data_IF_038549329942
#
_entry.id   IF_038549329942
#
_cell.length_a   1.000
_cell.length_b   1.000
_cell.length_c   1.000
_cell.angle_alpha   90.00
_cell.angle_beta   90.00
_cell.angle_gamma   90.00
#
_symmetry.space_group_name_H-M   'P 1'
#
loop_
_entity.id
_entity.type
_entity.pdbx_description
1 polymer ?
#
# COMPACT_ATOMS: atom_id res chain seq x y z
N UNK A 1 -41.50 23.19 -4.84
CA UNK A 1 -40.70 23.03 -3.88
C UNK A 1 -39.68 21.93 -4.00
N UNK A 2 -38.38 22.13 -4.39
CA UNK A 2 -37.13 21.44 -4.36
C UNK A 2 -36.91 21.57 -3.04
N UNK A 3 -37.05 20.08 -2.15
CA UNK A 3 -36.38 19.70 -1.15
C UNK A 3 -34.66 19.94 -1.84
N UNK A 4 -34.11 20.55 -0.80
CA UNK A 4 -32.42 20.65 -0.96
C UNK A 4 -32.12 19.02 -0.17
N UNK A 5 -32.63 17.78 -0.56
CA UNK A 5 -32.09 16.93 0.24
C UNK A 5 -30.67 16.77 0.23
N UNK A 6 -29.93 17.40 1.23
CA UNK A 6 -28.34 17.19 1.02
C UNK A 6 -28.06 15.31 1.17
N UNK A 7 -27.41 15.04 0.42
CA UNK A 7 -27.47 13.33 0.00
C UNK A 7 -26.33 13.30 1.30
N UNK A 8 -26.32 12.60 2.26
CA UNK A 8 -25.37 12.53 3.26
C UNK A 8 -24.04 11.85 2.52
N UNK A 9 -22.95 12.53 2.82
CA UNK A 9 -21.89 12.26 1.32
C UNK A 9 -21.46 11.18 3.00
N UNK A 10 -21.04 9.87 2.31
CA UNK A 10 -20.52 8.84 3.58
C UNK A 10 -18.91 9.50 3.30
N UNK A 11 -18.34 9.02 3.91
CA UNK A 11 -17.14 9.81 4.47
C UNK A 11 -16.81 8.70 5.75
N UNK A 12 -15.37 8.28 5.66
CA UNK A 12 -15.07 7.17 7.04
C UNK A 12 -13.39 6.83 6.99
N UNK A 13 -13.52 5.72 7.60
CA UNK A 13 -12.11 4.76 7.42
C UNK A 13 -12.57 3.52 6.68
N UNK A 14 -11.73 3.60 5.48
CA UNK A 14 -12.04 2.51 4.66
C UNK A 14 -11.04 1.18 5.18
N UNK A 15 -10.37 1.74 5.62
CA UNK A 15 -9.06 0.54 6.27
C UNK A 15 -8.75 0.96 7.36
N UNK A 16 -9.03 0.25 8.74
CA UNK A 16 -7.97 0.84 9.94
C UNK A 16 -6.94 1.19 10.17
N UNK A 17 -6.38 2.11 10.59
CA UNK A 17 -4.63 2.83 10.49
C UNK A 17 -3.35 0.99 11.21
N UNK A 18 -3.05 0.34 10.23
CA UNK A 18 -2.41 -0.37 10.48
C UNK A 18 -0.39 0.10 10.70
N UNK A 19 0.22 -0.54 11.48
CA UNK A 19 1.43 -0.32 12.12
C UNK A 19 2.66 -1.47 11.89
N UNK A 20 3.10 -2.32 10.70
CA UNK A 20 3.62 -3.43 10.76
C UNK A 20 5.34 -3.13 10.49
N UNK A 21 5.85 -3.38 11.88
CA UNK A 21 6.92 -3.27 12.20
C UNK A 21 8.13 -4.43 11.46
N UNK A 22 8.91 -4.36 10.80
CA UNK A 22 10.46 -5.06 10.32
C UNK A 22 9.92 -5.67 9.69
N UNK A 23 9.64 -7.29 9.81
CA UNK A 23 9.21 -9.19 9.42
C UNK A 23 7.81 -8.44 9.68
N UNK A 24 6.98 -8.10 10.10
CA UNK A 24 5.55 -8.38 9.92
C UNK A 24 5.28 -7.01 8.40
N UNK A 25 4.73 -7.97 7.19
CA UNK A 25 3.82 -7.85 5.84
C UNK A 25 3.32 -7.12 5.68
N UNK A 26 2.03 -6.80 6.29
CA UNK A 26 1.01 -5.95 6.50
C UNK A 26 0.34 -6.51 7.46
N UNK A 27 -1.20 -5.36 7.94
CA UNK A 27 -2.50 -5.52 8.73
C UNK A 27 -2.31 -5.83 10.31
N UNK A 28 -1.09 -5.33 10.22
CA UNK A 28 -0.90 -5.14 12.11
C UNK A 28 -1.49 -3.92 12.49
N UNK A 29 -2.29 -4.59 13.27
CA UNK A 29 -3.40 -3.16 13.94
C UNK A 29 -3.99 -3.53 15.25
N UNK A 30 -2.52 -2.87 15.84
CA UNK A 30 -3.01 -3.42 17.37
C UNK A 30 -3.93 -3.40 18.32
N UNK A 31 -4.10 -4.32 19.25
CA UNK A 31 -5.21 -4.39 20.14
C UNK A 31 -4.63 -3.04 21.22
N UNK A 32 -5.55 -3.18 22.01
CA UNK A 32 -5.55 -2.23 23.27
C UNK A 32 -4.74 -2.93 24.64
N UNK A 33 -4.34 -4.04 24.42
CA UNK A 33 -3.22 -5.18 25.09
C UNK A 33 -1.77 -5.09 24.86
N UNK A 34 -1.83 -4.89 23.51
CA UNK A 34 -0.50 -4.50 22.82
C UNK A 34 0.60 -4.13 23.43
N UNK A 35 1.67 -4.19 23.87
CA UNK A 35 2.46 -3.25 24.38
C UNK A 35 4.10 -2.95 24.01
N UNK A 36 2.99 -3.28 22.36
CA UNK A 36 5.11 -3.43 21.88
C UNK A 36 5.46 -1.76 21.38
N UNK A 37 6.61 -1.76 21.66
CA UNK A 37 7.31 -0.31 21.60
C UNK A 37 8.35 -0.42 20.48
N UNK A 38 8.16 0.89 19.64
CA UNK A 38 9.08 1.01 19.07
C UNK A 38 10.62 1.39 18.72
N UNK A 39 11.56 0.58 18.39
CA UNK A 39 12.91 1.16 18.47
C UNK A 39 13.48 2.34 17.57
N UNK A 40 14.87 2.58 17.68
CA UNK A 40 15.30 3.31 16.35
C UNK A 40 16.31 2.37 15.75
N UNK A 41 15.99 2.80 14.53
CA UNK A 41 16.37 2.01 13.77
C UNK A 41 15.16 1.13 12.36
N UNK A 42 13.75 1.11 13.87
CA UNK A 42 12.62 0.19 13.03
C UNK A 42 12.75 0.54 11.68
N UNK A 43 11.93 -0.46 10.71
CA UNK A 43 11.44 0.04 9.58
C UNK A 43 9.69 -0.40 9.71
N UNK A 44 8.95 0.94 9.66
CA UNK A 44 7.46 0.89 10.06
C UNK A 44 6.70 1.44 8.94
N UNK A 45 5.66 0.27 8.29
CA UNK A 45 5.10 -0.19 7.52
C UNK A 45 3.46 0.71 7.87
N UNK A 46 3.43 1.57 7.64
CA UNK A 46 1.73 2.70 8.26
C UNK A 46 1.01 2.67 6.67
N UNK A 47 0.11 1.95 7.18
CA UNK A 47 -1.44 1.48 6.30
C UNK A 47 -2.20 2.55 6.69
N UNK A 48 -2.80 3.45 5.83
CA UNK A 48 -4.05 3.57 6.19
C UNK A 48 -4.88 4.20 5.09
N UNK A 49 -6.18 4.07 5.17
CA UNK A 49 -6.98 4.09 3.78
C UNK A 49 -8.20 5.21 4.45
N UNK A 50 -8.64 6.51 3.41
CA UNK A 50 -9.75 7.26 3.75
C UNK A 50 -10.65 7.36 3.02
N UNK A 51 -11.80 6.49 2.76
CA UNK A 51 -13.32 6.89 1.95
C UNK A 51 -14.12 7.97 1.77
N UNK A 52 -14.08 8.40 0.87
CA UNK A 52 -14.97 9.55 0.62
C UNK A 52 -15.94 9.10 -0.45
N UNK A 53 -17.35 8.97 -0.64
CA UNK A 53 -18.43 8.00 -1.24
C UNK A 53 -17.63 6.88 -1.59
N UNK A 54 -16.88 6.27 -2.84
CA UNK A 54 -16.30 5.01 -3.46
C UNK A 54 -15.00 5.41 -3.31
N UNK A 55 -14.11 6.22 -3.18
CA UNK A 55 -12.78 6.42 -4.19
C UNK A 55 -12.38 6.43 -2.27
N UNK A 56 -11.11 5.80 -2.50
CA UNK A 56 -10.17 5.03 -1.39
C UNK A 56 -8.57 5.57 -1.94
N UNK A 57 -8.34 6.58 -0.66
CA UNK A 57 -6.91 7.11 -0.63
C UNK A 57 -5.97 6.38 0.41
N UNK A 58 -4.39 5.99 -0.20
CA UNK A 58 -4.21 5.41 0.96
C UNK A 58 -2.25 5.70 0.30
N UNK A 59 -1.63 5.49 1.72
CA UNK A 59 -0.22 5.83 1.83
C UNK A 59 0.67 4.87 2.69
N UNK A 60 1.95 4.42 2.10
CA UNK A 60 2.39 3.73 2.82
C UNK A 60 3.98 3.35 2.82
N UNK A 61 4.70 3.15 4.22
CA UNK A 61 6.43 3.34 3.87
C UNK A 61 6.70 4.43 5.23
N UNK A 62 7.22 4.32 6.27
CA UNK A 62 8.01 5.39 6.75
C UNK A 62 9.33 4.55 7.76
N UNK A 63 10.30 5.29 8.24
CA UNK A 63 11.31 4.49 8.29
C UNK A 63 11.42 5.50 9.88
N UNK A 64 11.86 4.86 11.10
CA UNK A 64 12.39 5.73 12.23
C UNK A 64 13.52 5.55 12.46
N UNK A 65 14.39 6.70 11.66
CA UNK A 65 15.89 7.14 11.99
C UNK A 65 15.70 8.37 11.36
N UNK A 66 16.73 9.08 12.42
CA UNK A 66 17.83 10.24 12.01
C UNK A 66 18.72 10.26 11.44
N UNK A 67 18.76 10.43 10.11
CA UNK A 67 19.89 10.61 8.87
C UNK A 67 19.61 9.97 8.01
N UNK A 68 20.74 9.43 7.22
CA UNK A 68 20.77 8.18 5.97
C UNK A 68 20.28 7.04 6.53
N UNK A 69 19.37 6.06 5.71
CA UNK A 69 19.11 4.78 6.17
C UNK A 69 19.79 4.15 5.26
N UNK A 70 20.47 3.37 5.85
CA UNK A 70 22.18 2.99 5.26
C UNK A 70 21.84 1.13 5.38
N UNK A 71 22.65 0.12 4.36
CA UNK A 71 22.59 -1.00 4.68
C UNK A 71 21.39 -2.07 4.05
N UNK A 72 20.75 -3.43 4.60
CA UNK A 72 19.62 -3.97 3.68
C UNK A 72 17.90 -2.85 4.22
N UNK A 73 18.14 -2.36 4.60
CA UNK A 73 16.88 -1.72 5.39
C UNK A 73 17.00 -0.48 3.69
N UNK A 74 17.87 0.25 3.62
CA UNK A 74 18.00 0.93 2.51
C UNK A 74 17.34 0.37 1.46
N UNK A 75 18.14 -0.70 0.87
CA UNK A 75 18.45 -1.68 -0.23
C UNK A 75 16.48 -1.88 0.08
N UNK A 76 15.90 -2.52 0.67
CA UNK A 76 14.80 -2.80 0.39
C UNK A 76 13.85 -1.78 0.23
N UNK A 77 13.98 -0.39 0.64
CA UNK A 77 13.05 0.84 0.76
C UNK A 77 13.06 1.25 -0.71
N UNK A 78 14.28 1.05 -1.44
CA UNK A 78 14.92 1.76 -2.26
C UNK A 78 14.58 0.48 -3.53
N UNK A 79 14.37 -0.61 -3.69
CA UNK A 79 13.78 -1.88 -4.40
C UNK A 79 11.92 -1.54 -4.26
N UNK A 80 11.87 -1.29 -3.11
CA UNK A 80 10.35 -1.14 -3.43
C UNK A 80 10.11 -0.03 -3.71
N UNK A 81 10.30 1.00 -3.80
CA UNK A 81 10.29 2.20 -4.99
C UNK A 81 10.30 2.41 -6.00
N UNK A 82 11.64 1.88 -6.01
CA UNK A 82 12.01 0.78 -7.85
C UNK A 82 10.36 0.04 -8.39
N UNK A 83 9.92 -0.51 -7.52
CA UNK A 83 9.00 -1.46 -7.88
C UNK A 83 7.60 -0.60 -8.21
N UNK A 84 7.33 0.29 -6.81
CA UNK A 84 5.72 0.81 -7.11
C UNK A 84 5.77 2.00 -8.36
N UNK A 85 7.20 2.69 -8.97
CA UNK A 85 7.67 3.37 -9.68
C UNK A 85 7.62 2.63 -11.20
N UNK A 86 8.12 1.74 -11.05
CA UNK A 86 7.83 0.54 -12.28
C UNK A 86 6.14 0.31 -12.64
N UNK A 87 5.45 -0.05 -11.52
CA UNK A 87 4.11 -0.57 -11.54
C UNK A 87 3.39 0.79 -12.15
N UNK A 88 3.70 1.55 -11.25
CA UNK A 88 3.40 3.69 -12.15
C UNK A 88 2.98 3.21 -13.48
N UNK A 89 4.45 3.29 -14.19
CA UNK A 89 4.82 3.23 -15.19
C UNK A 89 4.08 2.15 -16.59
N UNK A 90 3.87 1.15 -15.78
CA UNK A 90 3.10 -0.12 -16.55
C UNK A 90 1.51 -0.20 -16.27
N UNK A 91 1.18 0.41 -15.55
CA UNK A 91 -0.45 0.20 -15.44
C UNK A 91 -0.99 1.52 -16.33
N UNK A 92 -1.48 0.74 -17.11
CA UNK A 92 -2.29 1.66 -18.54
C UNK A 92 -3.50 0.96 -18.33
N UNK A 93 -4.16 1.93 -19.48
CA UNK A 93 -5.66 1.16 -19.32
C UNK A 93 -6.05 0.03 -20.11
N UNK A 94 -7.41 -0.49 -19.47
CA UNK A 94 -7.55 -2.06 -19.54
C UNK A 94 -7.64 -2.50 -20.86
N UNK A 95 -7.95 -1.41 -22.13
CA UNK A 95 -7.60 -1.68 -23.96
C UNK A 95 -6.68 -2.51 -24.02
N UNK A 96 -4.98 -1.62 -23.12
CA UNK A 96 -4.02 -2.00 -23.69
C UNK A 96 -3.26 -3.09 -23.48
N UNK A 97 -4.11 -4.03 -22.20
CA UNK A 97 -3.61 -5.08 -21.69
C UNK A 97 -4.25 -6.07 -21.79
N UNK A 98 -5.20 -6.24 -23.38
CA UNK A 98 -5.70 -7.32 -23.84
C UNK A 98 -4.44 -7.66 -24.58
N UNK A 99 -3.92 -6.50 -25.43
CA UNK A 99 -2.64 -6.74 -26.51
C UNK A 99 -1.72 -7.63 -25.61
N UNK A 100 -1.90 -7.91 -24.18
CA UNK A 100 -0.32 -8.22 -23.63
C UNK A 100 -0.69 -9.95 -23.24
N UNK A 101 -2.26 -9.78 -22.64
CA UNK A 101 -2.22 -11.28 -22.79
C UNK A 101 -2.34 -11.97 -23.31
N UNK A 102 -2.40 -11.97 -24.63
CA UNK A 102 -2.25 -12.88 -25.85
C UNK A 102 -0.82 -13.66 -25.82
N UNK A 103 0.46 -12.61 -25.59
CA UNK A 103 1.26 -12.83 -25.32
C UNK A 103 2.16 -13.71 -24.13
N UNK A 104 1.07 -13.42 -22.75
CA UNK A 104 1.62 -13.96 -21.80
C UNK A 104 1.64 -15.63 -21.80
N UNK A 105 -0.07 -15.94 -22.71
CA UNK A 105 -0.27 -17.36 -22.76
C UNK A 105 0.74 -18.53 -23.63
N UNK A 106 2.23 -18.02 -23.40
CA UNK A 106 3.65 -19.00 -23.91
C UNK A 106 4.47 -19.17 -23.37
N UNK A 107 3.99 -18.67 -22.45
CA UNK A 107 5.30 -18.97 -20.76
C UNK A 107 4.38 -19.68 -19.68
N UNK A 108 2.85 -20.09 -19.81
CA UNK A 108 2.33 -21.70 -19.10
C UNK A 108 3.02 -23.23 -19.88
N UNK A 109 3.93 -22.76 -20.26
CA UNK A 109 4.06 -24.16 -21.22
C UNK A 109 4.94 -24.85 -20.60
N UNK A 110 5.28 -24.84 -18.92
CA UNK A 110 6.40 -25.98 -18.28
C UNK A 110 5.92 -25.74 -17.24
N UNK A 111 5.03 -26.58 -16.74
CA UNK A 111 4.39 -27.81 -15.66
C UNK A 111 5.50 -29.00 -14.92
N UNK A 112 6.41 -28.91 -14.92
CA UNK A 112 6.78 -30.21 -14.17
C UNK A 112 7.83 -30.05 -13.54
#
# INVERSE_FOLDING_TARGET
>A
MYKNVKKKIERGIAFPTCISVNNTACHYSPLASDETILEENDVVKIDMRVSYRWFYCGCCTHVLQEGPVIGRAADMIAAANTAAEVALRLVRSWKEAYGQAAGMRYLEGTWI
#
